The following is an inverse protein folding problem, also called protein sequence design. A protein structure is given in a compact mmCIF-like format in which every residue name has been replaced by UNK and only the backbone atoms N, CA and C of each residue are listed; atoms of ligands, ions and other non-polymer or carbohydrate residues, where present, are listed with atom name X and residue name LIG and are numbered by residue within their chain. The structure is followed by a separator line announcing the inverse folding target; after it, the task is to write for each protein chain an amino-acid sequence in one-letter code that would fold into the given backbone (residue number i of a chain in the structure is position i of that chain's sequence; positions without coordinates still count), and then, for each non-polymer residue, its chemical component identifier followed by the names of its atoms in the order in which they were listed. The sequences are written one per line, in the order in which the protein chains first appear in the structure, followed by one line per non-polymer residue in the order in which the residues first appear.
data_IF_413997818021
#
_entry.id   IF_413997818021
#
_cell.length_a   1.000
_cell.length_b   1.000
_cell.length_c   1.000
_cell.angle_alpha   90.00
_cell.angle_beta   90.00
_cell.angle_gamma   90.00
#
_symmetry.space_group_name_H-M   'P 1'
#
loop_
_entity.id
_entity.type
_entity.pdbx_description
1 polymer ?
#
# COMPACT_ATOMS: atom_id res chain seq x y z
N UNK A 1 -0.87 10.50 0.49
CA UNK A 1 -1.00 9.08 1.37
C UNK A 1 -2.87 8.50 2.46
N UNK A 2 -3.25 7.71 2.67
CA UNK A 2 -4.42 7.79 3.12
C UNK A 2 -3.85 8.00 4.51
N UNK A 3 -4.71 8.87 5.08
CA UNK A 3 -4.78 9.23 6.58
C UNK A 3 -4.99 7.78 7.70
N UNK A 4 -5.89 6.59 6.54
CA UNK A 4 -6.15 5.85 7.62
C UNK A 4 -5.31 4.87 7.94
N UNK A 5 -4.24 4.99 7.29
CA UNK A 5 -2.65 4.05 7.28
C UNK A 5 -2.32 3.98 8.50
N UNK A 6 -1.84 3.47 9.41
CA UNK A 6 -1.23 3.28 10.43
C UNK A 6 0.10 3.80 9.85
N UNK A 7 1.43 4.14 10.63
CA UNK A 7 2.62 4.73 10.71
C UNK A 7 3.25 3.24 10.06
N UNK A 8 3.33 1.96 10.55
CA UNK A 8 3.56 0.84 9.60
C UNK A 8 3.21 0.78 8.61
N UNK A 9 2.09 0.86 8.42
CA UNK A 9 1.44 0.57 6.69
C UNK A 9 2.21 1.63 6.15
N UNK A 10 2.04 3.29 6.51
CA UNK A 10 2.75 3.85 5.72
C UNK A 10 4.58 3.72 5.25
N UNK A 11 4.91 2.91 6.25
CA UNK A 11 6.53 2.91 6.09
C UNK A 11 6.37 1.53 4.79
N UNK A 12 5.95 0.58 5.08
CA UNK A 12 5.37 -0.20 4.21
C UNK A 12 5.44 0.38 2.88
N UNK A 13 4.16 1.10 2.96
CA UNK A 13 4.09 1.70 1.06
C UNK A 13 5.28 2.35 0.87
N UNK A 14 5.94 3.14 1.69
CA UNK A 14 7.10 3.97 1.25
C UNK A 14 8.64 2.82 0.44
N UNK A 15 8.49 1.92 1.34
CA UNK A 15 9.48 0.87 0.51
C UNK A 15 9.02 0.42 -0.12
N UNK A 16 7.42 0.17 -0.96
CA UNK A 16 7.49 -0.54 -1.78
C UNK A 16 7.21 0.15 -2.98
N UNK A 17 6.83 1.14 -2.79
CA UNK A 17 7.21 2.48 -3.64
C UNK A 17 8.87 2.59 -4.34
N UNK A 18 9.34 2.76 -2.95
CA UNK A 18 11.12 2.87 -3.78
C UNK A 18 11.74 1.74 -3.98
N UNK A 19 11.35 0.60 -4.34
CA UNK A 19 11.66 -0.58 -4.82
C UNK A 19 11.21 -0.32 -6.20
N UNK A 20 9.81 -0.27 -6.34
CA UNK A 20 9.61 -0.41 -7.44
C UNK A 20 10.43 1.22 -8.50
N UNK A 21 10.11 2.16 -7.78
CA UNK A 21 11.36 3.28 -8.67
C UNK A 21 12.74 2.76 -8.71
N UNK A 22 13.30 2.03 -7.75
CA UNK A 22 14.73 1.46 -8.08
C UNK A 22 14.56 0.51 -9.22
N UNK A 23 13.49 0.04 -9.67
CA UNK A 23 13.50 -0.94 -11.15
C UNK A 23 13.54 0.04 -12.20
N UNK A 24 12.90 1.11 -12.13
CA UNK A 24 12.78 2.01 -13.10
C UNK A 24 11.42 2.61 -13.52
N UNK A 25 10.36 2.05 -12.76
CA UNK A 25 9.31 2.36 -12.41
C UNK A 25 8.77 3.83 -12.39
N UNK A 26 8.13 4.36 -12.93
CA UNK A 26 8.16 6.04 -12.52
C UNK A 26 7.14 6.51 -11.27
N UNK A 27 7.36 7.65 -11.00
CA UNK A 27 7.18 7.59 -9.20
C UNK A 27 5.38 7.66 -9.51
N UNK A 28 4.85 7.99 -10.66
CA UNK A 28 3.49 7.50 -10.23
C UNK A 28 2.98 6.50 -10.19
N UNK A 29 3.53 5.45 -11.13
CA UNK A 29 3.39 4.08 -11.14
C UNK A 29 3.51 3.50 -10.06
N UNK A 30 4.78 3.86 -9.52
CA UNK A 30 5.09 2.96 -8.30
C UNK A 30 3.93 3.51 -7.28
N UNK A 31 3.93 4.63 -6.94
CA UNK A 31 2.43 4.98 -5.97
C UNK A 31 1.31 4.43 -5.87
N UNK A 32 1.13 4.39 -7.42
CA UNK A 32 -0.19 3.23 -7.63
C UNK A 32 -0.02 1.97 -7.03
N UNK A 33 0.98 1.34 -7.57
CA UNK A 33 1.56 -0.05 -7.69
C UNK A 33 1.33 -0.16 -6.10
N UNK A 34 1.97 0.60 -5.50
CA UNK A 34 2.75 0.52 -3.66
C UNK A 34 1.04 0.46 -3.24
N UNK A 35 0.65 1.45 -3.31
CA UNK A 35 -1.06 1.31 -2.55
C UNK A 35 -1.85 0.22 -2.77
N UNK A 36 -1.56 -0.19 -4.22
CA UNK A 36 -2.67 -1.39 -4.21
C UNK A 36 -2.37 -2.78 -3.33
N UNK A 37 -0.73 -2.66 -3.90
CA UNK A 37 -0.35 -3.71 -2.69
C UNK A 37 -0.53 -3.44 -1.03
N UNK A 38 -0.43 -2.67 -0.57
CA UNK A 38 -1.03 -2.47 0.81
C UNK A 38 -2.32 -2.17 1.00
N UNK A 39 -3.09 -2.19 0.21
CA UNK A 39 -4.61 -2.32 0.47
C UNK A 39 -4.58 -3.46 0.60
N UNK A 40 -4.06 -4.17 -0.39
CA UNK A 40 -4.66 -5.80 -0.40
C UNK A 40 -4.37 -6.40 0.81
N UNK A 41 -2.95 -6.20 1.63
CA UNK A 41 -2.53 -6.62 2.77
C UNK A 41 -3.79 -6.42 3.63
N UNK A 42 -3.88 -4.95 3.42
CA UNK A 42 -4.73 -4.74 4.53
C UNK A 42 -6.16 -5.13 4.81
N UNK A 43 -6.66 -5.63 3.24
CA UNK A 43 -7.90 -6.11 3.63
C UNK A 43 -7.68 -7.93 3.46
N UNK A 44 -6.53 -8.02 3.72
CA UNK A 44 -5.99 -9.92 3.59
C UNK A 44 -6.04 -9.63 5.66
N UNK A 45 -5.71 -8.93 6.16
CA UNK A 45 -5.33 -9.08 7.39
C UNK A 45 -6.58 -8.30 8.05
N UNK A 46 -7.73 -8.02 7.51
CA UNK A 46 -8.93 -7.56 7.67
C UNK A 46 -8.63 -6.54 8.69
N UNK A 47 -8.07 -5.49 8.22
CA UNK A 47 -8.11 -3.90 8.71
C UNK A 47 -8.89 -3.75 8.21
N UNK A 48 -9.37 -3.43 6.87
CA UNK A 48 -10.19 -2.75 6.33
C UNK A 48 -11.71 -3.19 6.89
N UNK A 49 -12.76 -2.35 6.97
CA UNK A 49 -14.35 -2.65 7.86
C UNK A 49 -15.05 -3.58 6.57
N UNK A 50 -15.02 -2.98 5.35
CA UNK A 50 -15.77 -3.62 4.22
C UNK A 50 -15.22 -4.59 3.83
N UNK A 51 -13.71 -5.35 4.28
CA UNK A 51 -13.31 -6.66 3.95
C UNK A 51 -13.87 -7.65 4.86
N UNK A 52 -14.96 -7.54 6.17
CA UNK A 52 -15.35 -8.31 6.69
C UNK A 52 -16.49 -8.84 6.23
N UNK A 53 -17.06 -8.73 5.67
CA UNK A 53 -18.09 -9.19 5.51
C UNK A 53 -18.46 -10.11 5.15
N UNK A 54 -18.02 -10.81 5.22
CA UNK A 54 -18.22 -11.78 4.92
C UNK A 54 -18.70 -12.17 4.38
#
# INVERSE_FOLDING_TARGET
MPRSWSAKRERQYEHIKDSYEDRGVGADEAEERAARTVNKERAEHGETKSAKKR
#
